data_IF_041778301417
#
_entry.id   IF_041778301417
#
_cell.length_a   1.000
_cell.length_b   1.000
_cell.length_c   1.000
_cell.angle_alpha   90.00
_cell.angle_beta   90.00
_cell.angle_gamma   90.00
#
_symmetry.space_group_name_H-M   'P 1'
#
loop_
_entity.id
_entity.type
_entity.pdbx_description
1 polymer ?
#
# COMPACT_ATOMS: atom_id res chain seq x y z
N UNK A 1 14.64 20.30 -2.31
CA UNK A 1 13.19 19.89 -1.82
C UNK A 1 13.59 17.78 -1.82
N UNK A 2 13.95 17.68 -0.87
CA UNK A 2 13.90 15.92 -1.05
C UNK A 2 12.29 15.07 -1.60
N UNK A 3 12.23 14.44 -2.37
CA UNK A 3 11.06 14.12 -3.04
C UNK A 3 10.41 13.04 -1.98
N UNK A 4 11.50 12.32 -1.16
CA UNK A 4 11.28 11.31 0.02
C UNK A 4 11.84 11.77 1.03
N UNK A 5 11.18 12.52 1.57
CA UNK A 5 11.90 12.80 2.93
C UNK A 5 12.12 11.79 4.13
N UNK A 6 13.58 12.01 4.37
CA UNK A 6 13.93 10.85 5.28
C UNK A 6 13.05 11.19 6.86
N UNK A 7 13.25 9.53 7.23
CA UNK A 7 12.68 9.82 8.40
C UNK A 7 13.58 10.71 9.84
N UNK A 8 13.17 11.16 10.52
CA UNK A 8 13.66 11.61 11.67
C UNK A 8 14.16 11.15 12.51
N UNK A 9 15.11 11.14 13.67
CA UNK A 9 14.72 10.36 14.95
C UNK A 9 13.80 10.96 16.06
N UNK A 10 13.32 9.20 16.20
CA UNK A 10 12.30 9.10 16.88
C UNK A 10 10.96 8.82 16.12
N UNK A 11 11.08 8.44 14.57
CA UNK A 11 10.16 7.86 13.85
C UNK A 11 9.81 6.73 13.55
N UNK A 12 9.38 5.79 13.66
CA UNK A 12 9.02 4.74 13.71
C UNK A 12 8.53 3.72 12.63
N UNK A 13 9.82 3.17 12.20
CA UNK A 13 9.26 1.95 11.06
C UNK A 13 8.08 1.62 10.85
N UNK A 14 7.70 1.40 9.46
CA UNK A 14 6.21 0.42 9.04
C UNK A 14 6.46 -0.10 7.86
N UNK A 15 6.40 -1.48 7.94
CA UNK A 15 6.46 -2.66 7.06
C UNK A 15 6.18 -3.52 7.56
N UNK A 16 4.53 -3.78 7.24
CA UNK A 16 3.49 -4.98 7.59
C UNK A 16 3.26 -5.56 5.85
N UNK A 17 3.77 -6.38 5.96
CA UNK A 17 3.23 -7.12 4.97
C UNK A 17 1.83 -8.20 4.96
N UNK A 18 0.99 -7.98 3.98
CA UNK A 18 0.25 -9.33 4.26
C UNK A 18 0.11 -10.25 3.38
N UNK A 19 -0.30 -11.01 3.03
CA UNK A 19 -0.14 -12.09 1.98
C UNK A 19 -1.56 -13.01 2.29
N UNK A 20 -2.40 -13.40 0.90
CA UNK A 20 -3.62 -13.83 0.60
C UNK A 20 -3.69 -14.80 -0.54
N UNK A 21 -4.35 -15.77 -0.56
CA UNK A 21 -5.13 -16.04 -1.53
C UNK A 21 -6.06 -15.56 -2.10
N UNK A 22 -6.95 -15.65 -3.03
CA UNK A 22 -7.73 -14.71 -3.80
C UNK A 22 -8.69 -15.53 -4.89
N UNK A 23 -9.92 -16.19 -4.60
CA UNK A 23 -10.21 -17.00 -5.85
C UNK A 23 -11.01 -15.97 -7.39
N UNK A 24 -11.35 -17.08 -7.91
CA UNK A 24 -11.40 -15.98 -9.55
C UNK A 24 -12.78 -15.55 -9.29
N UNK A 25 -12.83 -14.29 -9.72
CA UNK A 25 -14.06 -12.92 -9.41
C UNK A 25 -14.05 -12.27 -7.96
N UNK A 26 -13.13 -12.70 -6.85
CA UNK A 26 -13.24 -12.04 -5.95
C UNK A 26 -12.02 -10.92 -5.48
N UNK A 27 -12.18 -10.66 -4.95
CA UNK A 27 -11.55 -9.57 -4.20
C UNK A 27 -10.80 -9.66 -2.62
N UNK A 28 -9.58 -9.29 -2.69
CA UNK A 28 -8.76 -9.24 -1.53
C UNK A 28 -8.97 -7.63 -1.23
N UNK A 29 -9.32 -7.10 0.22
CA UNK A 29 -9.28 -5.71 1.18
C UNK A 29 -8.73 -5.73 1.88
N UNK A 30 -7.09 -5.03 1.92
CA UNK A 30 -6.44 -4.73 2.84
C UNK A 30 -6.38 -2.95 3.56
N UNK A 31 -6.49 -2.87 4.88
CA UNK A 31 -7.16 -2.06 5.81
C UNK A 31 -5.39 -2.03 6.45
N UNK A 32 -4.82 -0.69 6.68
CA UNK A 32 -3.70 -0.49 7.27
C UNK A 32 -3.94 0.34 7.72
N UNK A 33 -3.18 0.82 9.59
CA UNK A 33 -3.38 1.67 10.03
C UNK A 33 -2.40 2.19 10.72
N UNK A 34 -2.08 3.69 11.54
CA UNK A 34 -0.67 3.43 12.20
C UNK A 34 -1.16 2.70 13.14
N UNK A 35 0.25 2.05 14.08
CA UNK A 35 0.51 1.20 14.89
C UNK A 35 -0.15 2.41 16.65
N UNK A 36 0.61 3.47 16.18
CA UNK A 36 0.50 3.94 17.23
C UNK A 36 -0.24 5.78 16.82
N UNK A 37 -0.35 5.96 17.94
CA UNK A 37 -0.99 7.48 18.10
C UNK A 37 -0.12 8.65 17.37
N UNK A 38 0.00 8.41 16.47
CA UNK A 38 1.06 9.28 15.33
C UNK A 38 0.03 10.61 14.92
N UNK A 39 0.49 11.71 14.78
CA UNK A 39 -0.07 12.86 13.63
C UNK A 39 -0.08 12.27 12.12
N UNK A 40 0.35 11.26 12.08
CA UNK A 40 0.70 11.32 10.56
C UNK A 40 1.46 9.83 10.15
N UNK A 41 1.28 9.00 8.91
CA UNK A 41 2.07 8.39 8.24
C UNK A 41 2.12 8.92 7.34
N UNK A 42 3.45 8.18 7.18
CA UNK A 42 4.54 9.14 5.81
C UNK A 42 4.95 7.20 4.95
N UNK A 43 4.11 7.29 3.64
CA UNK A 43 4.36 6.53 2.92
C UNK A 43 4.72 6.66 1.60
N UNK A 44 6.24 6.89 1.18
CA UNK A 44 7.03 6.45 -0.12
C UNK A 44 6.32 5.34 -0.98
N UNK A 45 6.50 4.11 -0.48
CA UNK A 45 6.14 2.87 -0.92
C UNK A 45 5.10 2.03 -0.82
N UNK A 46 4.38 1.90 -1.56
CA UNK A 46 3.28 0.50 -1.62
C UNK A 46 3.42 -0.49 -2.42
N UNK A 47 3.85 -1.32 -2.50
CA UNK A 47 4.19 -2.83 -3.17
C UNK A 47 2.93 -3.54 -3.30
N UNK A 48 2.40 -4.18 -4.50
CA UNK A 48 1.58 -4.89 -4.52
C UNK A 48 2.22 -6.20 -5.59
N UNK A 49 1.87 -7.36 -5.14
CA UNK A 49 2.18 -8.80 -6.11
C UNK A 49 1.34 -7.98 -7.52
N UNK A 50 2.24 -8.24 -8.91
CA UNK A 50 1.79 -7.95 -10.26
C UNK A 50 0.88 -9.19 -10.82
N UNK A 51 -0.17 -9.74 -10.98
CA UNK A 51 -0.75 -10.72 -11.77
C UNK A 51 -1.43 -10.09 -12.64
N UNK A 52 -1.56 -11.13 -14.06
CA UNK A 52 -2.07 -10.78 -15.17
C UNK A 52 -4.03 -11.13 -14.57
N UNK A 53 -4.67 -10.18 -15.66
CA UNK A 53 -6.25 -10.33 -15.25
C UNK A 53 -6.18 -10.08 -13.52
N UNK A 54 -5.85 -8.20 -12.90
CA UNK A 54 -5.86 -8.50 -11.86
C UNK A 54 -6.54 -6.71 -12.09
N UNK A 55 -7.20 -6.69 -11.09
CA UNK A 55 -7.23 -4.82 -10.85
C UNK A 55 -6.70 -4.22 -8.92
N UNK A 56 -6.31 -2.91 -9.34
CA UNK A 56 -5.77 -2.22 -8.21
C UNK A 56 -6.14 -1.08 -7.89
N UNK A 57 -6.43 -1.01 -6.46
CA UNK A 57 -7.08 0.20 -5.95
C UNK A 57 -6.49 0.56 -4.37
N UNK A 58 -6.01 1.76 -4.31
CA UNK A 58 -5.63 2.54 -3.48
C UNK A 58 -6.47 3.78 -2.90
N UNK A 59 -6.75 3.51 -1.69
CA UNK A 59 -7.82 4.34 -0.86
C UNK A 59 -7.06 5.24 0.42
N UNK A 60 -6.96 5.99 0.78
CA UNK A 60 -6.16 6.75 1.45
C UNK A 60 -6.68 8.11 2.60
N UNK A 61 -7.45 7.55 3.59
CA UNK A 61 -8.33 8.76 4.54
C UNK A 61 -10.02 8.77 3.95
N UNK A 62 -10.30 7.63 3.13
CA UNK A 62 -11.61 7.91 2.17
C UNK A 62 -11.33 8.37 1.09
N UNK A 63 -10.33 9.01 0.80
CA UNK A 63 -10.74 9.24 -0.92
C UNK A 63 -9.30 8.13 -1.98
N UNK A 64 -10.02 8.05 -3.01
CA UNK A 64 -9.08 7.03 -4.09
C UNK A 64 -7.71 7.85 -4.71
N UNK A 65 -7.10 7.25 -4.47
CA UNK A 65 -5.57 7.86 -4.59
C UNK A 65 -5.19 6.68 -5.86
N UNK A 66 -4.77 5.94 -6.25
CA UNK A 66 -4.90 5.51 -7.23
C UNK A 66 -5.65 4.51 -7.77
N UNK A 67 -5.51 4.15 -8.82
CA UNK A 67 -6.71 2.97 -9.77
C UNK A 67 -8.15 3.38 -10.21
N UNK A 68 -9.32 2.58 -10.56
CA UNK A 68 -8.51 1.09 -10.77
C UNK A 68 -7.45 0.99 -12.07
N UNK A 69 -6.16 -0.03 -11.68
CA UNK A 69 -5.36 -0.11 -12.76
C UNK A 69 -5.08 -1.02 -13.13
N UNK A 70 -4.67 -1.85 -14.01
CA UNK A 70 -4.45 -3.42 -14.05
C UNK A 70 -2.77 -3.44 -13.89
N UNK A 71 -1.99 -2.62 -13.56
CA UNK A 71 -0.58 -2.98 -12.50
C UNK A 71 -0.86 -2.05 -11.16
N UNK A 72 -0.44 -2.70 -10.74
CA UNK A 72 0.44 -2.18 -9.03
C UNK A 72 1.02 -1.14 -8.63
N UNK A 73 0.63 -0.02 -7.89
CA UNK A 73 1.54 0.93 -7.90
C UNK A 73 3.20 1.02 -8.57
N UNK A 74 3.64 0.11 -7.29
CA UNK A 74 5.04 -1.30 -7.30
C UNK A 74 5.02 -2.78 -7.33
N UNK A 75 5.84 -3.12 -7.89
CA UNK A 75 5.81 -4.53 -7.66
C UNK A 75 6.56 -5.24 -6.58
N UNK A 76 6.44 -6.47 -6.14
CA UNK A 76 6.73 -6.69 -4.19
C UNK A 76 8.84 -6.61 -4.50
N UNK A 77 9.10 -7.17 -5.51
CA UNK A 77 10.23 -7.61 -6.05
C UNK A 77 11.39 -6.49 -6.14
N UNK A 78 10.46 -5.22 -6.72
CA UNK A 78 10.90 -3.80 -7.01
C UNK A 78 11.24 -2.77 -5.56
N UNK A 79 10.88 -3.01 -5.19
CA UNK A 79 10.32 -2.23 -3.76
C UNK A 79 10.63 -0.91 -3.82
N UNK A 80 10.91 -0.03 -5.54
CA UNK A 80 11.40 1.19 -5.50
C UNK A 80 9.86 2.24 -4.65
N UNK A 81 10.59 3.63 -4.26
CA UNK A 81 9.42 4.69 -3.69
C UNK A 81 8.89 4.65 -5.13
N UNK A 82 7.13 4.70 -4.85
CA UNK A 82 5.69 4.73 -6.00
C UNK A 82 5.17 6.03 -6.27
N UNK A 83 5.33 6.90 -4.81
CA UNK A 83 4.87 8.11 -4.21
C UNK A 83 5.63 9.27 -4.17
N UNK A 84 5.82 10.08 -5.43
CA UNK A 84 6.70 11.68 -5.67
C UNK A 84 5.47 12.48 -6.05
N UNK A 85 5.22 13.20 -4.72
CA UNK A 85 6.18 13.13 -3.36
C UNK A 85 4.73 12.17 -2.61
N UNK A 86 6.38 11.36 -1.40
CA UNK A 86 5.53 10.68 -0.65
C UNK A 86 4.20 10.63 0.03
N UNK A 87 3.10 9.91 -0.17
CA UNK A 87 1.64 10.12 0.37
C UNK A 87 2.14 10.51 2.57
N UNK A 88 1.00 11.11 2.72
CA UNK A 88 0.73 10.98 4.11
C UNK A 88 -0.66 11.13 4.36
N UNK A 89 -0.70 10.07 5.52
CA UNK A 89 -2.29 9.77 6.32
C UNK A 89 -2.50 9.60 7.32
N UNK A 90 -3.52 9.80 7.88
CA UNK A 90 -3.66 10.28 9.05
C UNK A 90 -4.42 8.31 9.66
N UNK A 91 -5.37 7.89 8.85
CA UNK A 91 -6.24 6.99 9.47
C UNK A 91 -6.20 6.15 9.08
N UNK A 92 -6.10 5.81 7.63
CA UNK A 92 -6.12 4.02 7.11
C UNK A 92 -5.82 4.28 5.66
N UNK A 93 -5.05 3.51 5.19
CA UNK A 93 -4.74 3.32 4.07
C UNK A 93 -5.26 1.36 3.73
N UNK A 94 -6.22 2.01 2.57
CA UNK A 94 -6.83 0.73 2.27
C UNK A 94 -6.47 0.38 0.28
N UNK A 95 -6.07 -0.61 0.20
CA UNK A 95 -5.62 -1.67 -0.80
C UNK A 95 -6.80 -2.74 -1.32
N UNK A 96 -7.30 -2.57 -2.42
CA UNK A 96 -8.26 -3.52 -2.92
C UNK A 96 -7.46 -3.91 -4.40
N UNK A 97 -7.29 -5.53 -4.09
CA UNK A 97 -6.95 -6.32 -5.33
C UNK A 97 -7.91 -7.19 -5.46
N UNK A 98 -8.25 -7.32 -6.89
CA UNK A 98 -9.22 -7.65 -7.23
C UNK A 98 -8.84 -8.71 -8.29
N UNK A 99 -9.25 -9.60 -8.41
CA UNK A 99 -8.84 -11.22 -9.42
C UNK A 99 -9.58 -10.92 -10.44
N UNK A 100 -9.72 -10.72 -11.50
CA UNK A 100 -10.39 -10.50 -12.58
C UNK A 100 -10.64 -11.97 -13.67
N UNK A 101 -9.53 -12.74 -13.04
CA UNK A 101 -10.16 -14.38 -13.99
C UNK A 101 -11.24 -14.71 -13.10
N UNK A 102 -11.51 -15.87 -14.33
CA UNK A 102 -12.70 -16.65 -13.72
C UNK A 102 -11.96 -18.27 -13.72
N UNK A 103 -11.09 -18.31 -13.99
CA UNK A 103 -9.91 -19.90 -13.25
C UNK A 103 -8.85 -19.58 -12.32
N UNK A 104 -8.62 -18.80 -12.68
CA UNK A 104 -7.03 -18.91 -11.60
C UNK A 104 -7.09 -18.33 -10.32
N UNK A 105 -6.80 -18.68 -9.17
CA UNK A 105 -6.71 -18.13 -7.49
C UNK A 105 -5.36 -17.51 -7.75
N UNK A 106 -5.48 -16.46 -7.16
CA UNK A 106 -4.41 -15.52 -6.86
C UNK A 106 -3.65 -15.30 -5.58
N UNK A 107 -2.47 -15.15 -5.03
CA UNK A 107 -2.18 -14.71 -3.99
C UNK A 107 -0.93 -13.57 -4.22
N UNK A 108 -2.02 -12.89 -3.70
CA UNK A 108 -1.60 -11.17 -3.51
C UNK A 108 -0.69 -11.03 -1.94
N UNK A 109 0.33 -10.05 -2.63
CA UNK A 109 1.46 -9.79 -1.77
C UNK A 109 0.80 -8.42 -1.83
N UNK A 110 1.04 -7.51 -0.60
CA UNK A 110 0.49 -6.21 -0.38
C UNK A 110 1.61 -5.63 0.63
N UNK A 111 2.63 -4.44 0.72
CA UNK A 111 3.44 -4.43 1.77
C UNK A 111 3.53 -2.55 1.68
N UNK A 112 3.02 -2.05 2.53
CA UNK A 112 3.50 -0.55 2.62
C UNK A 112 4.42 -0.53 3.40
N UNK A 113 5.24 0.28 2.68
CA UNK A 113 6.48 0.17 3.45
C UNK A 113 7.00 2.57 3.93
N UNK A 114 7.15 2.38 4.85
CA UNK A 114 7.11 3.55 5.45
C UNK A 114 8.02 3.97 7.18
N UNK A 115 6.84 5.17 7.53
CA UNK A 115 6.63 5.43 8.79
C UNK A 115 5.91 6.14 9.48
N UNK A 116 5.76 6.14 10.73
CA UNK A 116 5.07 6.67 11.63
C UNK A 116 5.55 7.82 12.45
N UNK A 117 5.10 8.93 11.80
CA UNK A 117 5.85 10.22 12.51
C UNK A 117 5.36 10.42 13.88
N UNK A 118 6.42 10.18 14.62
CA UNK A 118 6.77 10.42 16.26
C UNK A 118 5.88 11.93 16.57
N UNK A 119 4.88 11.84 17.41
CA UNK A 119 4.92 13.29 18.32
C UNK A 119 6.34 13.43 19.26
N UNK A 120 6.40 14.56 19.20
CA UNK A 120 7.62 15.30 19.92
C UNK A 120 7.16 15.57 21.31
#
# INVERSE_FOLDING_TARGET
>A
MTVVPRPREGDVPYNDPITRSVDPGNKLTVTFQPKQQVSEFVLPILAVSKHPNSSYEVWKDGERIYGPAPIPPTDIDDLTATWYPARRFSTSLKVICRNLSDTTTRRYSVQPIGWEVSRE
#
